data_IF_424065066411
#
_entry.id   IF_424065066411
#
_cell.length_a   1.000
_cell.length_b   1.000
_cell.length_c   1.000
_cell.angle_alpha   90.00
_cell.angle_beta   90.00
_cell.angle_gamma   90.00
#
_symmetry.space_group_name_H-M   'P 1'
#
loop_
_entity.id
_entity.type
_entity.pdbx_description
1 polymer ?
#
# COMPACT_ATOMS: atom_id res chain seq x y z
N UNK A 1 49.82 -3.00 -17.25
CA UNK A 1 48.56 -3.00 -18.04
C UNK A 1 48.30 -4.72 -17.15
N UNK A 2 46.96 -4.91 -16.29
CA UNK A 2 46.80 -6.07 -16.02
C UNK A 2 45.95 -6.90 -16.98
N UNK A 3 46.21 -8.09 -17.39
CA UNK A 3 45.71 -9.01 -17.85
C UNK A 3 44.60 -9.83 -16.94
N UNK A 4 43.02 -9.82 -17.04
CA UNK A 4 42.46 -10.12 -16.21
C UNK A 4 42.18 -11.47 -17.24
N UNK A 5 43.21 -12.68 -16.20
CA UNK A 5 42.96 -14.21 -16.30
C UNK A 5 41.67 -14.22 -16.90
N UNK A 6 40.71 -14.69 -17.68
CA UNK A 6 39.73 -15.39 -18.06
C UNK A 6 40.04 -16.96 -17.44
N UNK A 7 39.75 -17.20 -16.07
CA UNK A 7 39.69 -18.34 -15.24
C UNK A 7 38.40 -19.12 -16.10
N UNK A 8 39.11 -20.17 -16.44
CA UNK A 8 38.56 -20.93 -17.90
C UNK A 8 37.12 -21.46 -17.02
N UNK A 9 35.66 -21.89 -17.47
CA UNK A 9 34.88 -22.41 -17.28
C UNK A 9 35.20 -23.35 -16.90
N UNK A 10 34.66 -24.29 -15.84
CA UNK A 10 35.09 -26.22 -15.75
C UNK A 10 34.55 -26.71 -16.54
N UNK A 11 35.35 -27.73 -17.23
CA UNK A 11 34.74 -28.60 -18.31
C UNK A 11 33.45 -29.38 -17.91
N UNK A 12 32.74 -29.45 -18.99
CA UNK A 12 31.22 -29.94 -18.84
C UNK A 12 31.00 -31.04 -17.77
N UNK A 13 31.92 -32.05 -17.94
CA UNK A 13 32.29 -33.05 -17.16
C UNK A 13 33.19 -32.83 -15.57
N UNK A 14 33.58 -31.92 -15.82
CA UNK A 14 34.03 -31.32 -14.04
C UNK A 14 33.00 -30.70 -13.50
N UNK A 15 31.80 -29.80 -14.59
CA UNK A 15 30.67 -29.75 -13.66
C UNK A 15 29.81 -30.44 -13.40
N UNK A 16 29.53 -31.85 -14.17
CA UNK A 16 28.58 -33.13 -13.47
C UNK A 16 29.39 -33.20 -12.52
N UNK A 17 30.24 -33.53 -12.47
CA UNK A 17 31.39 -34.28 -11.30
C UNK A 17 30.83 -33.53 -9.73
N UNK A 18 31.32 -31.87 -9.99
CA UNK A 18 31.16 -30.86 -8.82
C UNK A 18 29.52 -31.09 -8.65
N UNK A 19 28.55 -31.25 -9.64
CA UNK A 19 27.26 -31.00 -9.27
C UNK A 19 27.15 -32.47 -8.20
N UNK A 20 27.81 -33.82 -8.85
CA UNK A 20 27.58 -35.17 -8.37
C UNK A 20 28.07 -35.01 -7.00
N UNK A 21 28.91 -34.62 -6.70
CA UNK A 21 29.52 -34.23 -5.28
C UNK A 21 28.85 -33.19 -4.32
N UNK A 22 27.97 -32.53 -4.76
CA UNK A 22 27.14 -31.80 -3.88
C UNK A 22 26.04 -32.08 -3.52
N UNK A 23 25.11 -33.06 -4.47
CA UNK A 23 24.33 -33.67 -4.68
C UNK A 23 24.18 -34.98 -3.58
N UNK A 24 25.56 -35.54 -3.78
CA UNK A 24 25.47 -36.52 -2.37
C UNK A 24 25.95 -36.09 -1.35
N UNK A 25 26.31 -34.86 -0.80
CA UNK A 25 26.64 -34.35 0.37
C UNK A 25 24.99 -33.97 0.90
N UNK A 26 24.28 -33.96 -0.19
CA UNK A 26 22.76 -33.17 0.53
C UNK A 26 22.00 -34.60 1.05
N UNK A 27 21.65 -33.70 2.50
CA UNK A 27 20.63 -34.96 2.64
C UNK A 27 18.71 -34.78 2.98
N UNK A 28 18.72 -35.27 1.21
CA UNK A 28 17.17 -35.08 0.67
C UNK A 28 16.65 -35.54 1.24
N UNK A 29 16.81 -36.54 2.43
CA UNK A 29 15.76 -37.62 3.12
C UNK A 29 15.30 -36.73 4.24
N UNK A 30 16.20 -35.71 4.40
CA UNK A 30 15.27 -34.79 5.80
C UNK A 30 14.52 -33.95 4.81
N UNK A 31 14.58 -33.63 3.14
CA UNK A 31 13.60 -32.89 2.90
C UNK A 31 12.56 -33.66 2.15
N UNK A 32 11.51 -34.08 3.70
CA UNK A 32 10.03 -33.84 3.03
C UNK A 32 9.40 -32.52 3.08
N UNK A 33 9.56 -32.19 1.85
CA UNK A 33 8.71 -31.31 1.76
C UNK A 33 7.32 -31.45 1.76
N UNK A 34 6.24 -31.49 3.03
CA UNK A 34 5.39 -31.87 3.05
C UNK A 34 4.40 -31.40 1.65
N UNK A 35 3.56 -32.10 1.04
CA UNK A 35 3.43 -31.64 0.21
C UNK A 35 2.33 -30.62 0.13
N UNK A 36 2.89 -29.81 -0.71
CA UNK A 36 2.35 -28.22 -0.77
C UNK A 36 0.76 -28.43 -0.68
N UNK A 37 0.19 -28.29 0.21
CA UNK A 37 -1.72 -27.77 0.31
C UNK A 37 -1.97 -27.01 -1.59
N UNK A 38 -2.91 -27.65 -1.96
CA UNK A 38 -3.03 -26.98 -3.36
C UNK A 38 -3.24 -25.38 -3.38
N UNK A 39 -2.82 -24.58 -3.13
CA UNK A 39 -2.67 -23.36 -3.72
C UNK A 39 -4.29 -22.71 -3.99
N UNK A 40 -5.32 -22.28 -2.67
CA UNK A 40 -6.10 -21.91 -3.34
C UNK A 40 -6.28 -20.84 -4.32
N UNK A 41 -6.68 -20.97 -5.55
CA UNK A 41 -6.43 -19.59 -6.61
C UNK A 41 -7.72 -18.54 -6.16
N UNK A 42 -7.31 -17.26 -5.99
CA UNK A 42 -8.36 -16.78 -5.58
C UNK A 42 -9.58 -16.98 -6.72
N UNK A 43 -10.88 -16.56 -6.42
CA UNK A 43 -12.18 -16.51 -7.05
C UNK A 43 -12.47 -15.77 -8.14
N UNK A 44 -13.24 -16.15 -9.35
CA UNK A 44 -12.93 -15.26 -10.68
C UNK A 44 -13.17 -14.04 -10.95
N UNK A 45 -14.08 -14.25 -9.72
CA UNK A 45 -14.57 -11.99 -9.94
C UNK A 45 -13.94 -11.50 -8.04
N UNK A 46 -12.19 -12.15 -7.84
CA UNK A 46 -11.64 -11.34 -7.41
C UNK A 46 -10.95 -10.21 -7.34
N UNK A 47 -11.01 -8.86 -6.98
CA UNK A 47 -10.74 -7.94 -7.75
C UNK A 47 -9.07 -7.46 -8.21
N UNK A 48 -8.73 -7.46 -9.14
CA UNK A 48 -7.42 -7.38 -9.96
C UNK A 48 -6.64 -6.43 -9.62
N UNK A 49 -6.05 -6.52 -8.82
CA UNK A 49 -4.84 -5.60 -7.89
C UNK A 49 -3.61 -5.12 -8.65
N UNK A 50 -3.25 -4.30 -9.13
CA UNK A 50 -1.80 -3.90 -9.94
C UNK A 50 -0.71 -3.24 -9.21
N UNK A 51 0.38 -3.78 -9.00
CA UNK A 51 1.87 -3.25 -8.51
C UNK A 51 1.56 -1.93 -8.99
N UNK A 52 2.47 -0.94 -8.86
CA UNK A 52 2.77 0.42 -9.36
C UNK A 52 3.93 0.82 -7.99
N UNK A 53 5.12 0.98 -8.50
CA UNK A 53 6.29 1.74 -7.79
C UNK A 53 6.22 3.27 -7.48
N UNK A 54 5.79 3.49 -6.66
CA UNK A 54 5.59 5.67 -6.38
C UNK A 54 7.30 5.75 -5.70
N UNK A 55 7.35 6.72 -6.03
CA UNK A 55 8.28 7.60 -5.46
C UNK A 55 7.28 8.34 -4.53
N UNK A 56 7.77 8.32 -3.67
CA UNK A 56 6.95 9.62 -2.25
C UNK A 56 8.34 10.36 -2.03
N UNK A 57 8.52 11.39 -1.68
CA UNK A 57 9.25 12.34 0.01
C UNK A 57 9.19 11.08 0.84
N UNK A 58 9.68 11.32 1.75
CA UNK A 58 10.53 10.84 3.25
C UNK A 58 9.29 10.95 4.08
N UNK A 59 8.57 12.33 4.53
CA UNK A 59 8.24 12.76 5.44
C UNK A 59 7.05 12.36 5.06
N UNK A 60 6.62 12.31 3.86
CA UNK A 60 4.80 11.22 3.50
C UNK A 60 5.20 10.27 3.74
N UNK A 61 6.00 9.32 3.15
CA UNK A 61 6.06 8.01 3.64
C UNK A 61 6.32 7.86 4.97
N UNK A 62 6.69 8.78 6.04
CA UNK A 62 6.77 7.99 7.39
C UNK A 62 4.84 8.58 8.04
N UNK A 63 4.56 9.76 7.87
CA UNK A 63 3.22 10.08 8.04
C UNK A 63 2.28 9.20 7.57
N UNK A 64 2.25 9.20 6.46
CA UNK A 64 1.45 7.64 5.69
C UNK A 64 1.23 6.30 6.25
N UNK A 65 2.59 5.80 7.31
CA UNK A 65 2.87 4.99 7.73
C UNK A 65 2.40 4.93 9.01
N UNK A 66 2.75 6.23 9.85
CA UNK A 66 2.25 6.34 11.08
C UNK A 66 1.04 6.58 11.52
N UNK A 67 0.09 6.64 10.56
CA UNK A 67 -1.54 7.23 10.13
C UNK A 67 -2.18 5.77 9.65
N UNK A 68 -1.50 4.54 9.19
CA UNK A 68 -1.79 3.71 9.08
C UNK A 68 -1.70 2.78 10.16
N UNK A 69 -0.34 2.76 10.83
CA UNK A 69 -0.36 2.00 12.09
C UNK A 69 -1.41 2.21 13.37
N UNK A 70 -1.79 4.16 13.73
CA UNK A 70 -2.42 4.27 14.47
C UNK A 70 -4.18 4.08 13.95
N UNK A 71 -4.55 3.78 12.95
CA UNK A 71 -5.57 3.04 12.49
C UNK A 71 -5.56 1.52 12.23
N UNK A 72 -4.95 0.75 12.37
CA UNK A 72 -4.63 -0.48 12.36
C UNK A 72 -4.89 -1.00 10.76
N UNK A 73 -4.17 -0.37 9.93
CA UNK A 73 -4.74 -0.75 9.07
C UNK A 73 -3.29 -0.49 8.01
N UNK A 74 -3.17 -1.68 6.57
CA UNK A 74 -2.01 -1.73 6.05
C UNK A 74 -2.04 -0.14 5.04
N UNK A 75 -0.83 0.07 4.68
CA UNK A 75 -0.32 1.52 3.82
C UNK A 75 -0.88 1.58 3.08
N UNK A 76 -1.40 0.79 1.95
CA UNK A 76 -1.66 -0.34 1.21
C UNK A 76 -3.27 -0.04 1.02
N UNK A 77 -3.50 -0.20 1.89
CA UNK A 77 -5.54 0.26 2.07
C UNK A 77 -5.53 1.45 1.94
N UNK A 78 -4.69 2.47 2.89
CA UNK A 78 -4.96 3.65 3.80
C UNK A 78 -4.45 4.79 2.03
N UNK A 79 -3.67 4.13 0.88
CA UNK A 79 -3.23 4.67 0.44
C UNK A 79 -4.47 4.77 -0.95
N UNK A 80 -4.95 3.64 -0.86
CA UNK A 80 -5.89 3.28 -1.71
C UNK A 80 -7.48 3.75 -1.48
N UNK A 81 -7.66 3.65 -0.41
CA UNK A 81 -8.59 5.15 0.21
C UNK A 81 -8.42 6.14 0.01
N UNK A 82 -7.36 6.62 -0.24
CA UNK A 82 -7.09 7.99 -0.45
C UNK A 82 -6.91 8.39 -2.02
N UNK A 83 -6.39 7.42 -2.86
CA UNK A 83 -7.00 7.58 -4.46
C UNK A 83 -8.32 7.70 -4.59
N UNK A 84 -9.16 6.15 -4.09
CA UNK A 84 -10.21 6.15 -4.50
C UNK A 84 -11.36 7.46 -3.84
N UNK A 85 -11.22 8.45 -3.07
CA UNK A 85 -11.43 9.09 -2.28
C UNK A 85 -10.97 10.65 -3.57
N UNK A 86 -10.10 10.90 -3.95
CA UNK A 86 -9.38 12.13 -4.38
C UNK A 86 -10.05 11.95 -5.75
N UNK A 87 -9.83 10.49 -6.13
CA UNK A 87 -10.39 10.33 -7.59
C UNK A 87 -12.45 10.69 -7.96
N UNK A 88 -12.72 10.17 -6.72
CA UNK A 88 -14.49 10.67 -6.29
C UNK A 88 -14.40 11.99 -6.36
N UNK A 89 -13.54 12.88 -5.85
CA UNK A 89 -13.66 14.59 -5.55
C UNK A 89 -13.04 14.80 -6.91
N UNK A 90 -12.13 14.41 -8.23
CA UNK A 90 -11.60 14.83 -9.01
C UNK A 90 -12.18 15.41 -10.26
N UNK A 91 -13.74 15.02 -9.95
CA UNK A 91 -15.26 15.54 -10.78
C UNK A 91 -15.77 16.88 -10.24
N UNK A 92 -15.70 17.08 -9.33
CA UNK A 92 -16.23 17.65 -8.03
C UNK A 92 -15.18 18.67 -7.52
N UNK A 93 -14.89 19.48 -7.99
CA UNK A 93 -14.28 20.79 -7.25
C UNK A 93 -14.70 21.75 -6.37
N UNK A 94 -15.48 21.55 -5.70
CA UNK A 94 -16.27 22.92 -4.99
C UNK A 94 -15.65 23.85 -4.88
N UNK A 95 -15.44 25.02 -5.10
CA UNK A 95 -14.30 26.44 -5.33
C UNK A 95 -14.37 26.50 -3.46
N UNK A 96 -13.62 26.73 -3.02
CA UNK A 96 -12.92 26.51 -1.42
C UNK A 96 -13.59 27.32 -0.93
N UNK A 97 -13.63 28.88 -2.08
CA UNK A 97 -14.09 29.95 -1.26
C UNK A 97 -15.59 29.56 -1.13
N UNK A 98 -16.17 29.38 -2.11
CA UNK A 98 -18.11 28.80 -2.10
C UNK A 98 -17.87 27.91 -0.91
N UNK A 99 -17.11 27.18 -0.61
CA UNK A 99 -17.71 25.96 0.47
C UNK A 99 -17.30 26.93 1.55
N UNK A 100 -16.24 27.67 2.32
CA UNK A 100 -16.22 28.46 2.97
C UNK A 100 -17.21 29.09 3.22
N UNK A 101 -17.96 30.12 2.44
CA UNK A 101 -18.71 31.03 2.52
C UNK A 101 -20.07 30.30 3.03
N UNK A 102 -20.85 29.36 1.92
CA UNK A 102 -21.74 27.95 2.46
C UNK A 102 -21.67 27.47 4.60
N UNK A 103 -20.32 27.64 4.53
CA UNK A 103 -20.04 27.17 6.30
C UNK A 103 -20.70 28.28 7.08
N UNK A 104 -19.93 29.58 6.61
CA UNK A 104 -20.63 30.76 7.15
C UNK A 104 -21.48 31.17 7.51
N UNK A 105 -22.61 30.76 6.50
CA UNK A 105 -23.33 31.20 6.27
C UNK A 105 -24.78 30.11 7.33
N UNK A 106 -24.00 28.72 6.97
CA UNK A 106 -24.78 27.93 8.23
C UNK A 106 -24.89 28.04 9.84
N UNK A 107 -23.40 28.68 10.09
CA UNK A 107 -23.00 28.61 11.48
C UNK A 107 -23.73 30.23 11.77
N UNK A 108 -24.16 31.27 10.80
CA UNK A 108 -24.58 32.24 10.99
C UNK A 108 -26.12 32.11 11.24
N UNK A 109 -26.41 31.18 10.31
CA UNK A 109 -28.12 30.64 10.81
C UNK A 109 -27.66 29.56 12.20
N UNK A 110 -27.57 29.47 12.32
CA UNK A 110 -27.55 28.72 13.17
C UNK A 110 -27.49 29.68 14.88
N UNK A 111 -26.51 30.39 14.83
CA UNK A 111 -26.41 31.82 15.72
C UNK A 111 -27.66 32.96 15.67
N UNK A 112 -28.32 33.14 14.80
CA UNK A 112 -29.56 33.79 14.66
C UNK A 112 -30.61 32.91 15.26
N UNK A 113 -30.88 31.53 15.15
CA UNK A 113 -32.03 30.27 15.38
C UNK A 113 -31.51 30.48 17.28
N UNK A 114 -30.35 30.24 18.18
CA UNK A 114 -29.74 30.51 19.18
C UNK A 114 -30.46 31.49 19.73
N UNK A 115 -30.21 32.67 19.07
CA UNK A 115 -30.43 34.13 19.56
C UNK A 115 -32.17 33.98 19.84
N UNK A 116 -32.85 33.82 18.92
CA UNK A 116 -34.40 34.20 18.71
C UNK A 116 -34.74 32.68 19.46
N UNK A 117 -34.54 31.79 20.19
CA UNK A 117 -34.53 31.08 21.05
C UNK A 117 -34.28 32.00 22.65
N UNK A 118 -33.28 32.24 22.73
CA UNK A 118 -32.73 32.99 24.20
C UNK A 118 -33.77 33.80 24.11
N UNK A 119 -34.28 34.62 23.32
CA UNK A 119 -35.01 35.97 23.72
C UNK A 119 -36.57 35.11 23.86
N UNK A 120 -36.78 34.22 23.64
CA UNK A 120 -38.21 33.83 23.80
C UNK A 120 -38.21 32.90 25.08
N UNK A 121 -37.27 32.52 25.83
CA UNK A 121 -37.44 31.75 27.07
C UNK A 121 -37.32 33.26 28.57
N UNK A 122 -36.61 34.15 27.84
CA UNK A 122 -36.75 35.66 28.54
C UNK A 122 -37.96 36.47 28.57
N UNK A 123 -38.79 36.04 28.13
CA UNK A 123 -40.50 36.74 28.14
C UNK A 123 -41.47 35.92 28.96
#
# INVERSE_FOLDING_TARGET
>A
MNSMDREGLPGGDEYAEAVGDWLDGVDLAGSTTEPSEPVALPPADAPVSVVRPVRLPYEVHEMVKALAQARGVTMSDLIREWVQAGLAAAGTVPDPVTELRRGLDSAQRALDQLAARGVRDAA
#
